data_IF_399555745467
#
_entry.id   IF_399555745467
#
_cell.length_a   1.000
_cell.length_b   1.000
_cell.length_c   1.000
_cell.angle_alpha   90.00
_cell.angle_beta   90.00
_cell.angle_gamma   90.00
#
_symmetry.space_group_name_H-M   'P 1'
#
loop_
_entity.id
_entity.type
_entity.pdbx_description
1 polymer ?
#
# COMPACT_ATOMS: atom_id res chain seq x y z
N UNK A 1 -20.90 -13.99 1.12
CA UNK A 1 -19.66 -14.83 0.72
C UNK A 1 -18.45 -13.44 1.12
N UNK A 2 -17.38 -15.01 2.04
CA UNK A 2 -16.62 -13.82 2.66
C UNK A 2 -15.65 -13.30 1.56
N UNK A 3 -14.86 -11.67 1.80
CA UNK A 3 -14.17 -11.23 0.56
C UNK A 3 -13.18 -10.76 1.73
N UNK A 4 -12.21 -10.35 0.96
CA UNK A 4 -11.10 -9.74 1.37
C UNK A 4 -10.35 -8.23 0.48
N UNK A 5 -10.43 -7.29 1.05
CA UNK A 5 -10.40 -5.87 0.05
C UNK A 5 -8.68 -5.30 0.42
N UNK A 6 -8.38 -4.16 -0.87
CA UNK A 6 -7.69 -3.98 -0.85
C UNK A 6 -8.44 -2.36 -1.06
N UNK A 7 -7.87 -1.40 0.03
CA UNK A 7 -8.58 0.43 -0.60
C UNK A 7 -7.44 0.56 -1.03
N UNK A 8 -7.12 1.08 -2.49
CA UNK A 8 -6.03 1.81 -3.47
C UNK A 8 -6.48 3.48 -3.51
N UNK A 9 -5.27 3.60 -3.07
CA UNK A 9 -4.77 5.01 -3.26
C UNK A 9 -3.93 4.96 -5.06
N UNK A 10 -4.14 6.03 -5.50
CA UNK A 10 -2.94 6.38 -7.06
C UNK A 10 -2.18 7.20 -6.44
N UNK A 11 -2.24 8.25 -6.45
CA UNK A 11 -1.12 9.21 -6.20
C UNK A 11 -0.64 8.97 -4.99
N UNK A 12 0.91 8.44 -4.99
CA UNK A 12 2.22 8.52 -3.99
C UNK A 12 2.20 7.08 -4.05
N UNK A 13 0.71 5.79 -4.40
CA UNK A 13 1.31 4.26 -3.74
C UNK A 13 1.70 3.96 -5.39
N UNK A 14 0.70 4.15 -6.21
CA UNK A 14 1.06 3.84 -8.09
C UNK A 14 1.44 4.77 -8.42
N UNK A 15 1.72 6.25 -8.14
CA UNK A 15 2.12 7.49 -8.91
C UNK A 15 3.04 8.05 -8.01
N UNK A 16 4.02 7.65 -7.51
CA UNK A 16 4.98 8.14 -6.81
C UNK A 16 5.57 9.38 -7.43
N UNK A 17 6.60 10.03 -6.72
CA UNK A 17 7.40 10.97 -7.27
C UNK A 17 8.27 10.25 -8.57
N UNK A 18 8.37 9.37 -8.34
CA UNK A 18 9.57 8.56 -9.35
C UNK A 18 8.79 8.11 -10.54
N UNK A 19 7.70 8.25 -10.06
CA UNK A 19 6.91 7.81 -11.93
C UNK A 19 6.60 8.85 -12.56
N UNK A 20 6.78 9.65 -12.25
CA UNK A 20 7.07 11.35 -13.22
C UNK A 20 8.04 11.56 -13.76
N UNK A 21 9.36 10.41 -13.89
CA UNK A 21 10.17 10.11 -14.55
C UNK A 21 9.78 8.56 -15.64
N UNK A 22 9.21 8.49 -15.92
CA UNK A 22 8.59 6.79 -16.66
C UNK A 22 8.64 7.57 -17.92
N UNK A 23 8.95 7.01 -19.75
CA UNK A 23 8.74 7.82 -20.32
C UNK A 23 7.19 8.06 -20.66
N UNK A 24 6.64 8.92 -21.48
CA UNK A 24 5.22 9.09 -21.49
C UNK A 24 4.32 9.68 -20.24
N UNK A 25 5.17 9.74 -18.67
CA UNK A 25 4.12 10.45 -18.26
C UNK A 25 3.80 11.81 -18.53
N UNK A 26 2.54 11.71 -18.06
CA UNK A 26 2.12 13.51 -18.60
C UNK A 26 0.71 14.04 -17.46
N UNK A 27 0.53 14.93 -17.62
CA UNK A 27 -0.42 15.67 -16.23
C UNK A 27 -1.73 14.97 -16.41
N UNK A 28 -2.00 14.09 -18.05
CA UNK A 28 -3.31 13.59 -18.55
C UNK A 28 -3.46 11.92 -18.39
N UNK A 29 -2.18 11.90 -18.72
CA UNK A 29 -1.82 9.89 -18.75
C UNK A 29 -0.94 9.65 -17.38
N UNK A 30 -1.45 8.85 -16.72
CA UNK A 30 -0.94 8.75 -15.28
C UNK A 30 -0.27 6.91 -15.56
N UNK A 31 0.57 6.80 -15.79
CA UNK A 31 2.00 5.82 -16.23
C UNK A 31 1.81 5.31 -14.20
N UNK A 32 1.58 4.15 -13.94
CA UNK A 32 2.38 3.53 -13.04
C UNK A 32 3.03 3.21 -12.41
N UNK A 33 3.86 3.55 -11.51
CA UNK A 33 5.36 2.31 -11.09
C UNK A 33 4.94 0.89 -11.57
N UNK A 34 6.37 0.47 -12.55
CA UNK A 34 5.88 -1.30 -12.53
C UNK A 34 6.29 -1.75 -11.77
N UNK A 35 6.95 -1.25 -10.62
CA UNK A 35 7.43 -2.08 -9.56
C UNK A 35 5.75 -2.51 -8.68
N UNK A 36 5.32 -1.08 -8.79
CA UNK A 36 4.10 -1.31 -7.71
C UNK A 36 2.99 -1.94 -8.26
N UNK A 37 2.51 -1.77 -9.73
CA UNK A 37 1.80 -2.67 -10.32
C UNK A 37 1.97 -4.19 -9.95
N UNK A 38 3.73 -4.48 -10.39
CA UNK A 38 3.38 -6.01 -10.07
C UNK A 38 3.62 -6.69 -8.57
N UNK A 39 3.83 -5.65 -7.78
CA UNK A 39 3.27 -6.26 -6.53
C UNK A 39 2.27 -6.20 -5.88
N UNK A 40 1.32 -5.04 -6.43
CA UNK A 40 -0.20 -5.42 -6.11
C UNK A 40 -1.13 -6.50 -7.05
N UNK A 41 -0.22 -6.81 -8.21
CA UNK A 41 -1.26 -7.86 -8.82
C UNK A 41 -0.43 -9.40 -8.10
N UNK A 42 0.68 -9.24 -8.25
CA UNK A 42 0.55 -10.54 -7.20
C UNK A 42 0.14 -10.31 -5.61
N UNK A 43 0.10 -9.14 -4.99
CA UNK A 43 -1.04 -9.38 -3.46
C UNK A 43 -3.06 -9.74 -4.04
N UNK A 44 -2.94 -9.27 -5.05
CA UNK A 44 -4.06 -9.48 -5.28
C UNK A 44 -4.86 -10.96 -5.76
N UNK A 45 -3.85 -11.67 -6.67
CA UNK A 45 -3.24 -13.04 -7.06
C UNK A 45 -3.34 -13.94 -5.55
N UNK A 46 -2.38 -13.41 -5.06
CA UNK A 46 -2.26 -14.34 -3.29
C UNK A 46 -3.72 -14.45 -2.46
N UNK A 47 -4.57 -13.41 -2.45
CA UNK A 47 -5.18 -12.83 -1.27
C UNK A 47 -6.71 -13.10 -1.74
N UNK A 48 -7.08 -13.10 -3.55
CA UNK A 48 -7.93 -13.21 -3.82
C UNK A 48 -8.88 -12.08 -3.45
N UNK A 49 -7.90 -11.20 -3.18
CA UNK A 49 -8.80 -9.35 -2.67
C UNK A 49 -9.46 -8.48 -4.00
N UNK A 50 -10.19 -8.12 -3.66
CA UNK A 50 -11.16 -6.94 -4.70
C UNK A 50 -10.50 -5.47 -4.53
N UNK A 51 -10.30 -4.76 -5.48
CA UNK A 51 -9.61 -2.95 -4.81
C UNK A 51 -11.17 -2.54 -4.70
N UNK A 52 -11.01 -1.59 -4.14
CA UNK A 52 -11.49 -0.29 -4.00
C UNK A 52 -10.90 0.95 -3.70
N UNK A 53 -11.27 1.77 -4.59
CA UNK A 53 -10.99 2.94 -4.75
C UNK A 53 -10.84 3.48 -3.81
N UNK A 54 -10.41 4.29 -3.15
CA UNK A 54 -10.01 4.78 -1.91
C UNK A 54 -9.31 5.99 -2.27
N UNK A 55 -8.96 6.93 -3.08
CA UNK A 55 -8.45 7.97 -4.01
C UNK A 55 -9.02 9.24 -4.72
N UNK A 56 -8.64 10.40 -5.00
CA UNK A 56 -9.24 11.72 -5.84
C UNK A 56 -9.79 11.56 -6.90
N UNK A 57 -8.76 10.49 -7.56
CA UNK A 57 -9.30 9.86 -8.99
C UNK A 57 -10.44 9.03 -8.67
N UNK A 58 -11.40 8.89 -7.65
CA UNK A 58 -13.12 8.23 -7.77
C UNK A 58 -13.58 9.22 -8.39
N UNK A 59 -13.54 10.49 -8.36
CA UNK A 59 -14.41 11.44 -8.43
C UNK A 59 -14.38 11.55 -10.06
N UNK A 60 -13.50 11.18 -10.64
CA UNK A 60 -13.48 11.00 -11.90
C UNK A 60 -14.43 9.39 -12.99
N UNK A 61 -14.87 9.07 -12.24
CA UNK A 61 -15.72 7.88 -12.24
C UNK A 61 -15.18 6.70 -12.38
N UNK A 62 -16.31 5.38 -12.24
CA UNK A 62 -15.57 3.96 -12.60
C UNK A 62 -14.99 3.76 -13.74
N UNK A 63 -15.55 4.32 -14.92
CA UNK A 63 -15.18 3.58 -16.15
C UNK A 63 -13.18 4.66 -16.46
N UNK A 64 -13.12 5.65 -15.56
CA UNK A 64 -11.93 6.13 -16.28
C UNK A 64 -10.80 5.11 -15.17
N UNK A 65 -11.42 4.82 -14.30
CA UNK A 65 -10.15 4.23 -13.00
C UNK A 65 -10.26 3.29 -13.71
N UNK A 66 -11.41 2.09 -14.25
CA UNK A 66 -10.87 0.86 -14.70
C UNK A 66 -9.82 1.16 -15.92
N UNK A 67 -9.85 2.18 -17.09
CA UNK A 67 -8.93 2.31 -18.08
C UNK A 67 -7.84 2.51 -17.37
N UNK A 68 -7.76 3.13 -16.43
CA UNK A 68 -5.82 3.41 -16.04
C UNK A 68 -5.85 2.32 -15.31
N UNK A 69 -6.13 1.56 -14.45
CA UNK A 69 -5.79 0.45 -14.33
C UNK A 69 -5.66 -0.87 -15.19
N UNK A 70 -6.38 -1.03 -16.39
CA UNK A 70 -6.28 -1.65 -17.13
C UNK A 70 -4.77 -1.36 -18.49
N UNK A 71 -4.69 -0.10 -18.60
CA UNK A 71 -3.90 0.42 -19.28
C UNK A 71 -2.40 0.46 -18.69
N UNK A 72 -2.16 0.17 -17.09
CA UNK A 72 -1.39 -0.05 -16.23
C UNK A 72 -0.85 -1.40 -16.31
N UNK A 73 -1.46 -2.41 -16.44
CA UNK A 73 -1.65 -3.43 -16.48
C UNK A 73 -2.43 -4.29 -14.96
N UNK A 74 -3.04 -3.62 -14.71
CA UNK A 74 -3.67 -4.55 -12.97
C UNK A 74 -4.15 -5.44 -13.22
N UNK A 75 -4.66 -6.38 -12.64
CA UNK A 75 -4.96 -7.90 -13.01
C UNK A 75 -6.27 -8.09 -11.99
N UNK A 76 -6.94 -7.20 -11.32
CA UNK A 76 -7.65 -7.51 -10.26
C UNK A 76 -9.34 -7.20 -10.58
N UNK A 77 -10.16 -8.09 -9.31
CA UNK A 77 -11.51 -7.20 -9.75
C UNK A 77 -11.70 -6.08 -9.08
N UNK A 78 -12.51 -4.92 -9.54
CA UNK A 78 -13.46 -3.93 -8.80
C UNK A 78 -14.47 -4.62 -7.80
N UNK A 79 -14.23 -3.96 -6.34
CA UNK A 79 -15.36 -4.58 -5.66
C UNK A 79 -17.08 -3.82 -6.60
N UNK A 80 -18.01 -4.24 -5.98
CA UNK A 80 -19.14 -3.57 -6.84
C UNK A 80 -19.42 -2.58 -6.41
N UNK A 81 -19.24 -2.50 -5.07
CA UNK A 81 -19.37 -0.58 -4.19
C UNK A 81 -17.65 -0.64 -4.37
N UNK A 82 -17.80 -0.01 -5.14
CA UNK A 82 -15.85 0.05 -5.72
C UNK A 82 -15.26 1.15 -5.59
N UNK A 83 -16.10 2.55 -4.80
CA UNK A 83 -15.02 3.14 -3.74
C UNK A 83 -15.61 3.61 -2.41
N UNK A 84 -14.74 4.38 -1.72
CA UNK A 84 -15.03 5.02 -0.08
C UNK A 84 -15.65 6.16 -0.54
N UNK A 85 -17.07 6.02 0.43
CA UNK A 85 -17.72 7.86 0.71
C UNK A 85 -17.55 8.78 1.28
N UNK A 86 -17.06 9.96 0.00
CA UNK A 86 -16.52 10.66 0.21
C UNK A 86 -17.48 12.15 0.92
N UNK A 87 -17.00 13.14 1.77
CA UNK A 87 -17.77 13.77 2.19
C UNK A 87 -16.73 14.96 2.36
N UNK A 88 -17.71 16.37 2.24
CA UNK A 88 -17.00 17.80 2.02
C UNK A 88 -15.69 17.95 3.29
N UNK A 89 -16.20 17.72 4.59
CA UNK A 89 -15.04 17.00 5.35
C UNK A 89 -14.25 16.05 5.93
N UNK A 90 -14.59 14.65 5.33
CA UNK A 90 -14.01 14.02 5.52
C UNK A 90 -12.71 13.78 5.24
N UNK A 91 -12.38 12.60 6.09
CA UNK A 91 -10.66 12.02 6.47
C UNK A 91 -10.71 11.04 5.44
N UNK A 92 -9.89 10.13 4.97
CA UNK A 92 -9.29 9.14 3.90
C UNK A 92 -9.89 7.94 5.33
N UNK A 93 -9.57 8.55 6.24
CA UNK A 93 -9.52 7.37 7.48
C UNK A 93 -11.30 7.07 7.83
N UNK A 94 -11.75 8.17 7.62
CA UNK A 94 -13.00 8.28 8.16
C UNK A 94 -13.91 7.58 7.14
N UNK A 95 -14.00 8.03 5.65
CA UNK A 95 -14.42 7.16 4.13
C UNK A 95 -14.36 5.55 4.50
N UNK A 96 -13.16 4.86 4.32
CA UNK A 96 -12.58 3.72 4.82
C UNK A 96 -13.18 3.13 5.35
N UNK A 97 -13.51 3.67 7.01
CA UNK A 97 -14.25 3.40 8.17
C UNK A 97 -15.62 3.30 7.77
N UNK A 98 -16.05 3.95 7.44
CA UNK A 98 -17.44 4.45 6.71
C UNK A 98 -17.94 2.99 5.82
N UNK A 99 -17.23 2.76 5.09
CA UNK A 99 -17.01 1.68 4.58
C UNK A 99 -16.89 0.43 4.50
N UNK A 100 -16.01 -0.21 5.29
CA UNK A 100 -15.70 -1.01 6.10
C UNK A 100 -17.24 -1.57 7.56
N UNK A 101 -17.97 -0.52 7.87
CA UNK A 101 -18.66 -0.76 8.81
C UNK A 101 -20.31 -1.10 7.94
N UNK A 102 -20.23 -0.66 6.24
CA UNK A 102 -21.36 -1.32 5.73
C UNK A 102 -21.25 -2.52 5.37
N UNK A 103 -19.87 -3.14 5.29
CA UNK A 103 -19.68 -4.19 4.64
C UNK A 103 -18.99 -5.09 5.85
N UNK A 104 -20.03 -5.83 6.08
CA UNK A 104 -19.44 -6.92 7.10
C UNK A 104 -19.18 -7.75 6.99
N UNK A 105 -19.63 -8.28 5.71
CA UNK A 105 -18.52 -10.31 4.63
C UNK A 105 -16.86 -9.70 4.79
N UNK A 106 -16.44 -8.46 4.90
CA UNK A 106 -14.65 -8.58 4.71
C UNK A 106 -14.53 -9.12 5.91
N UNK A 107 -13.47 -9.79 5.54
CA UNK A 107 -12.88 -10.58 6.44
C UNK A 107 -11.11 -10.17 6.63
N UNK A 108 -10.65 -9.32 5.96
CA UNK A 108 -9.47 -8.85 5.92
C UNK A 108 -9.35 -7.99 4.91
N UNK A 109 -8.79 -6.73 5.42
CA UNK A 109 -7.94 -5.68 4.16
C UNK A 109 -6.96 -4.80 4.21
N UNK A 110 -6.70 -4.26 3.62
CA UNK A 110 -5.45 -3.67 4.05
C UNK A 110 -5.56 -2.32 3.13
N UNK A 111 -5.42 -1.24 3.77
CA UNK A 111 -5.43 0.24 2.72
C UNK A 111 -3.88 0.56 2.49
N UNK A 112 -3.80 0.99 1.19
CA UNK A 112 -2.19 1.29 0.56
C UNK A 112 -2.34 3.00 0.31
N UNK A 113 -1.85 3.55 0.78
CA UNK A 113 -1.92 5.02 0.88
C UNK A 113 -0.63 5.83 1.25
N UNK A 114 -0.23 7.21 0.73
CA UNK A 114 0.70 7.77 1.45
C UNK A 114 0.33 9.03 2.02
N UNK A 115 -0.90 9.13 2.23
CA UNK A 115 -1.54 9.78 3.16
C UNK A 115 -1.15 9.35 4.77
N UNK A 116 -1.16 9.85 5.81
CA UNK A 116 -0.77 9.65 7.34
C UNK A 116 -2.04 8.90 7.51
N UNK A 117 -2.60 7.84 7.57
CA UNK A 117 -4.24 7.27 8.43
C UNK A 117 -3.91 7.12 9.97
N UNK A 118 -4.98 7.17 10.49
CA UNK A 118 -5.02 7.04 11.98
C UNK A 118 -4.90 5.26 12.25
N UNK A 119 -4.03 4.96 12.81
CA UNK A 119 -3.77 3.51 12.86
C UNK A 119 -4.22 3.38 14.26
N UNK A 120 -5.09 3.80 15.05
CA UNK A 120 -6.06 3.96 16.06
C UNK A 120 -7.59 3.56 15.80
N UNK A 121 -7.63 3.80 14.90
CA UNK A 121 -9.39 3.65 13.50
C UNK A 121 -8.77 2.49 12.85
N UNK A 122 -7.51 2.55 12.17
CA UNK A 122 -7.25 1.86 10.85
C UNK A 122 -6.26 1.11 10.85
N UNK A 123 -6.17 0.12 11.79
CA UNK A 123 -4.53 -0.69 12.21
C UNK A 123 -4.46 -1.24 10.94
N UNK A 124 -4.94 -1.81 9.62
CA UNK A 124 -4.31 -2.27 8.56
C UNK A 124 -4.18 -1.29 7.51
N UNK A 125 -3.58 -0.08 8.10
CA UNK A 125 -2.99 0.63 6.69
C UNK A 125 -1.74 0.58 6.49
N UNK A 126 -0.98 0.49 5.50
CA UNK A 126 0.19 0.60 5.02
C UNK A 126 0.71 1.98 4.08
N UNK A 127 1.08 3.09 4.78
CA UNK A 127 1.34 4.27 4.84
C UNK A 127 3.04 3.78 3.30
N UNK A 128 2.69 4.09 2.10
CA UNK A 128 3.22 4.57 1.32
C UNK A 128 4.02 5.67 1.15
N UNK A 129 5.91 5.62 0.66
CA UNK A 129 6.27 6.44 0.41
C UNK A 129 5.84 7.43 -0.81
N UNK A 130 6.02 8.71 -0.93
CA UNK A 130 5.32 9.83 -1.49
C UNK A 130 6.28 9.37 -2.78
N UNK A 131 7.53 9.54 -2.81
CA UNK A 131 8.95 9.58 -3.45
C UNK A 131 9.23 7.83 -4.17
N UNK A 132 8.87 7.07 -3.23
CA UNK A 132 9.10 5.53 -3.62
C UNK A 132 8.03 4.46 -3.26
N UNK A 133 6.54 5.23 -3.51
CA UNK A 133 5.34 4.51 -4.04
C UNK A 133 5.30 3.16 -3.04
N UNK A 134 4.34 2.34 -3.33
CA UNK A 134 4.36 1.03 -2.72
C UNK A 134 5.36 0.12 -2.97
N UNK A 135 6.34 -0.09 -1.79
CA UNK A 135 7.58 -0.74 -1.63
C UNK A 135 7.55 -1.77 -1.10
N UNK A 136 8.41 -2.88 -1.69
CA UNK A 136 8.48 -4.56 -0.92
C UNK A 136 8.18 -4.82 0.29
N UNK A 137 9.02 -3.85 1.20
CA UNK A 137 8.49 -3.42 2.81
C UNK A 137 7.09 -3.37 2.89
N UNK A 138 6.34 -2.16 2.40
CA UNK A 138 4.52 -2.12 2.42
C UNK A 138 4.15 -3.62 1.72
N UNK A 139 4.90 -4.01 0.29
CA UNK A 139 3.97 -5.33 0.13
C UNK A 139 3.95 -6.36 1.01
N UNK A 140 5.23 -6.65 1.79
CA UNK A 140 5.50 -7.31 3.13
C UNK A 140 4.00 -7.07 4.20
N UNK A 141 4.24 -5.64 4.97
CA UNK A 141 2.99 -5.30 5.83
C UNK A 141 1.47 -5.40 5.11
N UNK A 142 1.36 -5.57 3.93
CA UNK A 142 0.11 -5.77 3.12
C UNK A 142 -0.12 -7.43 3.14
N UNK A 143 0.85 -8.34 2.62
CA UNK A 143 0.78 -9.69 3.04
C UNK A 143 0.39 -10.05 4.39
N UNK A 144 0.72 -9.12 5.27
CA UNK A 144 0.51 -9.41 6.82
C UNK A 144 -1.00 -9.31 6.86
N UNK A 145 -1.37 -8.24 7.01
CA UNK A 145 -2.54 -7.59 6.96
C UNK A 145 -3.60 -8.23 6.58
N UNK A 146 -3.42 -8.97 4.93
CA UNK A 146 -4.30 -9.39 4.45
C UNK A 146 -4.17 -11.17 4.94
N UNK A 147 -3.68 -11.69 6.40
CA UNK A 147 -3.48 -12.77 6.83
C UNK A 147 -2.90 -13.64 5.59
N UNK A 148 -1.79 -13.84 4.65
CA UNK A 148 -1.20 -14.31 3.97
C UNK A 148 0.04 -14.58 3.46
N UNK A 149 0.94 -13.60 4.98
CA UNK A 149 2.57 -13.70 4.88
C UNK A 149 2.82 -15.18 5.55
N UNK A 150 3.75 -15.77 4.68
CA UNK A 150 4.76 -16.87 5.04
C UNK A 150 5.40 -16.43 6.04
N UNK A 151 5.66 -17.82 6.95
CA UNK A 151 7.21 -17.12 8.28
C UNK A 151 8.29 -16.40 7.62
N UNK A 152 8.54 -16.85 6.10
CA UNK A 152 10.04 -16.33 5.97
C UNK A 152 9.44 -14.39 5.52
N UNK A 153 8.16 -14.55 5.32
CA UNK A 153 7.76 -12.89 4.66
C UNK A 153 7.53 -12.20 6.04
N UNK A 154 7.31 -12.88 7.00
CA UNK A 154 7.51 -11.98 8.50
C UNK A 154 8.85 -12.06 8.91
N UNK A 155 9.54 -12.69 8.71
CA UNK A 155 11.03 -12.76 8.74
C UNK A 155 11.83 -11.68 8.11
N UNK A 156 11.79 -11.11 6.68
CA UNK A 156 12.29 -10.41 5.86
C UNK A 156 11.50 -8.79 6.12
N UNK A 157 10.21 -8.78 6.62
CA UNK A 157 9.27 -7.87 7.31
C UNK A 157 10.38 -7.50 8.18
N UNK A 158 10.50 -8.21 9.47
CA UNK A 158 11.46 -8.21 10.52
C UNK A 158 12.78 -7.01 10.39
N UNK A 159 13.19 -7.88 8.48
CA UNK A 159 15.07 -7.43 8.84
C UNK A 159 14.78 -6.22 8.85
N UNK A 160 13.58 -5.92 7.69
CA UNK A 160 13.02 -4.41 7.08
C UNK A 160 12.95 -3.65 8.08
N UNK A 161 12.07 -3.43 8.77
CA UNK A 161 11.92 -2.94 10.46
C UNK A 161 12.96 -2.69 10.81
N UNK A 162 14.02 -3.54 10.96
CA UNK A 162 15.33 -3.37 11.49
C UNK A 162 16.41 -2.87 11.35
N UNK A 163 16.66 -3.01 10.07
CA UNK A 163 17.36 -2.17 9.06
C UNK A 163 17.10 -0.36 9.13
N UNK A 164 15.96 -0.49 8.54
CA UNK A 164 15.46 0.99 9.24
C UNK A 164 15.67 1.59 10.21
N UNK A 165 15.50 0.93 11.14
CA UNK A 165 15.70 1.41 12.69
C UNK A 165 17.23 2.19 12.89
N UNK A 166 17.87 1.02 12.26
CA UNK A 166 19.01 1.31 12.20
C UNK A 166 19.84 2.38 11.80
N UNK A 167 19.13 2.26 10.50
CA UNK A 167 19.25 3.82 9.25
C UNK A 167 19.21 5.05 10.27
N UNK A 168 17.88 5.37 11.24
CA UNK A 168 17.78 6.27 11.47
C UNK A 168 18.22 6.41 13.02
N UNK A 169 18.10 5.78 13.62
CA UNK A 169 19.16 5.93 14.69
C UNK A 169 21.13 5.86 14.70
N UNK A 170 21.77 5.59 14.02
CA UNK A 170 23.10 5.03 13.76
C UNK A 170 23.42 6.04 12.29
N UNK A 171 22.31 7.16 11.62
CA UNK A 171 23.04 7.64 10.30
C UNK A 171 24.03 8.22 10.78
N UNK A 172 24.49 8.61 12.43
CA UNK A 172 25.97 9.90 12.55
C UNK A 172 26.77 9.26 13.36
N UNK A 173 26.78 8.06 12.98
CA UNK A 173 27.85 6.86 13.62
C UNK A 173 29.13 6.92 12.45
N UNK A 174 30.11 6.71 13.44
CA UNK A 174 31.20 6.25 12.19
C UNK A 174 31.25 5.33 11.26
N UNK A 175 31.67 5.23 10.54
CA UNK A 175 31.45 3.57 9.28
C UNK A 175 31.76 2.23 9.90
N UNK A 176 32.60 2.36 10.78
CA UNK A 176 33.31 1.33 11.79
C UNK A 176 32.38 0.43 12.27
N UNK A 177 31.20 1.54 12.97
CA UNK A 177 29.98 0.25 13.91
C UNK A 177 29.30 0.11 13.20
N UNK A 178 28.95 -0.17 11.92
CA UNK A 178 27.64 0.35 11.00
C UNK A 178 27.22 -1.49 11.01
N UNK A 179 27.90 -1.86 10.93
CA UNK A 179 27.48 -3.65 10.58
C UNK A 179 27.72 -4.74 11.37
N UNK A 180 28.73 -4.60 11.89
CA UNK A 180 29.26 -6.49 12.89
C UNK A 180 29.10 -6.11 14.29
N UNK A 181 28.94 -5.19 14.98
CA UNK A 181 29.18 -5.07 16.13
C UNK A 181 27.64 -5.08 17.40
N UNK A 182 26.48 -4.92 16.12
CA UNK A 182 25.35 -4.63 17.34
C UNK A 182 24.60 -5.58 17.06
N UNK A 183 24.72 -6.64 16.29
CA UNK A 183 24.39 -8.21 16.13
C UNK A 183 24.96 -8.91 16.91
N UNK A 184 25.73 -9.07 17.37
CA UNK A 184 26.56 -10.07 18.93
C UNK A 184 26.10 -8.94 19.95
N UNK A 185 25.54 -7.73 20.26
CA UNK A 185 24.97 -7.49 21.40
C UNK A 185 23.21 -7.31 21.87
N UNK A 186 22.99 -7.78 20.57
CA UNK A 186 21.29 -7.76 20.75
C UNK A 186 20.79 -8.92 20.56
N UNK A 187 21.72 -10.29 20.15
CA UNK A 187 21.34 -11.37 20.43
C UNK A 187 22.16 -12.39 21.28
N UNK A 188 22.83 -11.73 22.10
CA UNK A 188 23.65 -12.36 23.62
C UNK A 188 22.64 -12.54 24.54
#
# INVERSE_FOLDING_TARGET
MSTKVIFLDFDGPMIPNRAFFLPNQTPIYSIFDPCAVGMLNRLIALSDAKLVISSTWSSKGIDVCKEVLDKNGVEGDIHPDWTTPKRLTSSRTMEIGWWLADHSNVVDWVALDDERLDAGLLPKFVQCDTHEGFSYRNYLEALKHLNIATARDLEELRYAYCKEVWRLQRAGDPKEHRTWAFANELFS
#
